data_IF_853149764426
#
_entry.id   IF_853149764426
#
_cell.length_a   1.000
_cell.length_b   1.000
_cell.length_c   1.000
_cell.angle_alpha   90.00
_cell.angle_beta   90.00
_cell.angle_gamma   90.00
#
_symmetry.space_group_name_H-M   'P 1'
#
loop_
_entity.id
_entity.type
_entity.pdbx_description
1 polymer ?
#
# COMPACT_ATOMS: atom_id res chain seq x y z
N UNK A 1 5.68 -9.62 3.38
CA UNK A 1 6.41 -8.50 2.55
C UNK A 1 5.82 -8.49 1.24
N UNK A 2 5.83 -6.90 0.59
CA UNK A 2 5.48 -6.58 -0.72
C UNK A 2 7.45 -6.52 -0.95
N UNK A 3 7.84 -6.69 -1.60
CA UNK A 3 9.40 -6.71 -2.30
C UNK A 3 9.94 -5.29 -3.23
N UNK A 4 10.50 -4.71 -3.28
CA UNK A 4 10.63 -3.74 -4.04
C UNK A 4 10.74 -3.87 -5.77
N UNK A 5 10.79 -5.49 -6.18
CA UNK A 5 11.04 -5.93 -7.55
C UNK A 5 9.44 -6.38 -7.82
N UNK A 6 8.49 -6.76 -6.77
CA UNK A 6 7.28 -6.44 -7.28
C UNK A 6 6.55 -5.13 -6.97
N UNK A 7 7.27 -4.38 -6.53
CA UNK A 7 6.46 -2.77 -6.69
C UNK A 7 6.47 -2.34 -8.35
N UNK A 8 7.89 -2.84 -8.48
CA UNK A 8 8.70 -2.13 -10.17
C UNK A 8 7.55 -2.61 -11.04
N UNK A 9 7.41 -4.15 -10.64
CA UNK A 9 6.78 -4.94 -11.44
C UNK A 9 5.02 -4.52 -11.93
N UNK A 10 4.91 -3.67 -10.68
CA UNK A 10 3.41 -3.40 -10.50
C UNK A 10 3.22 -2.06 -11.12
N UNK A 11 3.69 -1.74 -10.92
CA UNK A 11 4.41 0.51 -11.36
C UNK A 11 4.18 0.21 -12.73
N UNK A 12 4.97 -0.93 -13.45
CA UNK A 12 5.23 -1.09 -15.05
C UNK A 12 3.86 -1.33 -15.41
N UNK A 13 3.15 -2.64 -14.82
CA UNK A 13 1.93 -3.43 -15.51
C UNK A 13 0.66 -2.46 -14.61
N UNK A 14 0.44 -1.58 -13.77
CA UNK A 14 -0.99 -0.94 -14.11
C UNK A 14 -0.84 0.19 -14.13
N UNK A 15 0.26 0.97 -13.83
CA UNK A 15 0.74 2.71 -14.58
C UNK A 15 1.31 2.61 -15.75
N UNK A 16 1.82 1.69 -16.42
CA UNK A 16 2.97 1.54 -17.47
C UNK A 16 4.36 2.22 -17.22
N UNK A 17 4.71 2.84 -15.92
CA UNK A 17 5.98 3.34 -15.62
C UNK A 17 7.12 2.81 -14.88
N UNK A 18 8.10 2.99 -15.50
CA UNK A 18 9.74 2.28 -15.29
C UNK A 18 10.27 3.04 -14.27
N UNK A 19 10.29 2.05 -13.16
CA UNK A 19 10.82 2.53 -12.15
C UNK A 19 12.01 1.76 -11.42
N UNK A 20 13.31 2.80 -11.53
CA UNK A 20 14.69 2.19 -10.79
C UNK A 20 14.70 2.54 -9.45
N UNK A 21 15.11 0.67 -9.01
CA UNK A 21 14.90 0.79 -7.51
C UNK A 21 15.88 1.55 -6.56
N UNK A 22 17.00 2.23 -7.34
CA UNK A 22 17.81 2.88 -6.29
C UNK A 22 17.18 4.27 -5.86
N UNK A 23 15.65 5.12 -6.93
CA UNK A 23 15.15 5.90 -6.31
C UNK A 23 14.11 6.02 -5.99
N UNK A 24 14.01 4.40 -5.55
CA UNK A 24 12.77 3.96 -4.53
C UNK A 24 13.05 4.48 -3.12
N UNK A 25 12.61 5.10 -2.25
CA UNK A 25 12.51 5.43 -0.81
C UNK A 25 11.46 4.35 -0.12
N UNK A 26 11.77 3.40 0.48
CA UNK A 26 11.22 2.39 1.31
C UNK A 26 10.71 2.75 3.19
N UNK A 27 9.85 2.82 3.59
CA UNK A 27 9.61 3.05 4.87
C UNK A 27 8.89 1.73 5.37
N UNK A 28 8.93 1.74 6.73
CA UNK A 28 7.96 0.52 7.27
C UNK A 28 7.39 1.07 8.44
N UNK A 29 6.15 1.29 8.84
CA UNK A 29 6.23 1.81 10.13
C UNK A 29 4.88 1.33 10.85
N UNK A 30 5.00 0.83 12.03
CA UNK A 30 3.54 -0.08 12.93
C UNK A 30 3.01 1.43 13.31
N UNK A 31 1.60 1.19 12.93
CA UNK A 31 0.62 2.32 12.86
C UNK A 31 -0.90 2.10 13.75
N UNK A 32 -1.02 2.43 14.48
CA UNK A 32 -2.44 2.34 14.99
C UNK A 32 -3.73 3.14 14.55
N UNK A 33 -4.53 2.71 14.37
CA UNK A 33 -5.98 3.20 13.84
C UNK A 33 -5.94 5.02 13.79
N UNK A 34 -5.54 5.60 15.00
CA UNK A 34 -5.86 6.50 15.11
C UNK A 34 -5.27 7.18 14.59
N UNK A 35 -3.72 7.06 14.55
CA UNK A 35 -2.35 7.61 13.66
C UNK A 35 -2.77 7.40 11.90
N UNK A 36 -3.75 6.60 11.52
CA UNK A 36 -3.92 6.76 9.85
C UNK A 36 -4.88 7.59 9.60
N UNK A 37 -4.43 8.54 8.40
CA UNK A 37 -5.29 9.38 7.83
C UNK A 37 -6.08 8.66 7.09
N UNK A 38 -7.56 9.61 7.27
CA UNK A 38 -8.82 9.27 6.49
C UNK A 38 -9.17 9.60 5.25
N UNK A 39 -7.55 10.19 4.77
CA UNK A 39 -7.89 10.56 3.49
C UNK A 39 -7.20 9.32 2.23
N UNK A 40 -6.23 8.91 3.49
CA UNK A 40 -5.53 7.69 2.37
C UNK A 40 -6.27 6.72 2.72
N UNK A 41 -7.06 5.69 4.46
CA UNK A 41 -7.35 4.77 4.52
C UNK A 41 -8.89 5.22 4.58
N UNK A 42 -10.18 5.21 3.83
CA UNK A 42 -11.21 5.25 4.47
C UNK A 42 -11.64 4.50 5.39
N UNK A 43 -12.76 4.85 6.35
CA UNK A 43 -13.17 4.23 7.33
C UNK A 43 -13.67 2.74 7.02
N UNK A 44 -14.39 2.80 6.02
CA UNK A 44 -14.64 1.20 5.50
C UNK A 44 -13.29 0.17 5.56
N UNK A 45 -12.22 0.36 5.08
CA UNK A 45 -10.95 -0.14 4.52
C UNK A 45 -10.17 0.09 6.52
N UNK A 46 -10.86 0.81 7.12
CA UNK A 46 -10.41 0.68 8.37
C UNK A 46 -10.56 0.12 9.42
N UNK A 47 -12.18 -0.65 9.01
CA UNK A 47 -12.88 -1.44 9.65
C UNK A 47 -12.39 -2.96 9.31
N UNK A 48 -11.61 -3.34 8.36
CA UNK A 48 -10.89 -4.14 7.99
C UNK A 48 -9.79 -4.32 8.03
N UNK A 49 -8.71 -3.41 8.41
CA UNK A 49 -7.22 -3.30 8.85
C UNK A 49 -7.13 -4.30 10.64
N UNK A 50 -6.04 -4.62 10.73
CA UNK A 50 -6.09 -4.71 12.06
C UNK A 50 -5.41 -3.94 13.09
N UNK A 51 -5.59 -3.84 13.89
CA UNK A 51 -4.91 -2.57 15.05
C UNK A 51 -4.16 -2.96 16.10
N UNK A 52 -2.56 -2.62 16.21
CA UNK A 52 -1.97 -2.04 15.18
C UNK A 52 -1.57 -2.31 13.85
N UNK A 53 -1.52 -2.36 12.47
CA UNK A 53 -1.16 -2.24 10.89
C UNK A 53 0.46 -2.35 10.92
N UNK A 54 1.22 -2.56 10.08
CA UNK A 54 2.09 -2.42 9.37
C UNK A 54 2.14 -1.58 8.30
N UNK A 55 2.47 -0.77 8.09
CA UNK A 55 2.33 0.26 7.08
C UNK A 55 3.66 0.21 6.38
N UNK A 56 3.22 -0.20 4.87
CA UNK A 56 4.76 -0.44 4.01
C UNK A 56 4.70 0.86 2.95
N UNK A 57 5.73 1.81 2.90
CA UNK A 57 5.60 2.97 2.24
C UNK A 57 6.81 2.67 1.23
N UNK A 58 6.19 3.05 0.25
CA UNK A 58 7.21 3.71 -1.10
C UNK A 58 7.13 4.48 -1.99
N UNK A 59 7.86 5.21 -1.54
CA UNK A 59 8.02 6.77 -2.07
C UNK A 59 8.81 6.82 -3.38
N UNK A 60 8.49 7.05 -4.61
CA UNK A 60 9.16 7.77 -5.87
C UNK A 60 9.06 8.86 -6.37
N UNK A 61 10.01 9.88 -6.99
CA UNK A 61 9.92 11.30 -7.10
C UNK A 61 10.71 11.15 -8.96
N UNK A 62 9.60 11.20 -9.78
CA UNK A 62 10.04 11.41 -11.46
C UNK A 62 9.48 13.34 -11.52
N UNK A 63 8.60 12.58 -12.41
CA UNK A 63 7.90 14.27 -12.49
C UNK A 63 6.57 14.85 -12.07
N UNK A 64 6.08 13.70 -10.82
CA UNK A 64 5.17 13.81 -9.84
C UNK A 64 5.77 12.53 -8.77
N UNK A 65 5.24 13.21 -8.13
CA UNK A 65 4.90 12.78 -7.11
C UNK A 65 4.23 10.98 -6.64
N UNK A 66 4.58 9.82 -6.12
CA UNK A 66 4.50 8.60 -6.30
C UNK A 66 4.44 8.14 -4.93
N UNK A 67 2.91 8.01 -4.45
CA UNK A 67 3.12 7.42 -2.50
C UNK A 67 2.72 6.17 -2.97
N UNK A 68 2.88 4.93 -2.82
CA UNK A 68 2.48 3.34 -2.72
C UNK A 68 2.43 2.95 -1.39
N UNK A 69 1.25 3.14 -0.42
CA UNK A 69 0.97 2.37 0.82
C UNK A 69 0.56 1.18 0.65
N UNK A 70 1.48 -0.10 1.66
CA UNK A 70 0.38 -0.97 1.65
C UNK A 70 0.35 -1.75 3.41
N UNK A 71 -0.82 -1.55 3.44
CA UNK A 71 -1.23 -1.85 4.55
C UNK A 71 -0.51 -4.05 4.85
N UNK A 72 -0.35 -4.04 5.58
CA UNK A 72 0.50 -5.86 6.02
C UNK A 72 -0.31 -5.89 7.67
N UNK A 73 -0.59 -7.32 8.27
CA UNK A 73 -1.25 -7.82 9.09
C UNK A 73 0.32 -8.00 9.89
N UNK A 74 0.89 -7.39 11.46
CA UNK A 74 1.88 -7.08 11.05
C UNK A 74 2.72 -8.33 11.92
N UNK A 75 1.88 -9.45 12.08
CA UNK A 75 2.79 -10.92 12.44
C UNK A 75 3.31 -11.49 11.25
N UNK A 76 2.38 -11.43 10.24
CA UNK A 76 2.54 -12.37 9.33
C UNK A 76 3.39 -11.53 7.63
N UNK A 77 3.09 -10.64 8.04
CA UNK A 77 3.44 -9.42 6.75
C UNK A 77 2.51 -10.28 5.60
N UNK A 78 1.65 -10.80 5.94
CA UNK A 78 0.23 -10.81 5.01
C UNK A 78 -0.33 -9.26 4.20
N UNK A 79 -0.13 -9.43 3.02
CA UNK A 79 -0.65 -7.74 2.68
C UNK A 79 -2.17 -7.67 2.87
N UNK A 80 -2.13 -6.55 2.96
CA UNK A 80 -4.19 -6.96 3.08
C UNK A 80 -4.87 -5.42 2.54
N UNK A 81 -4.42 -4.07 2.22
CA UNK A 81 -4.46 -3.58 1.39
C UNK A 81 -3.32 -2.67 0.68
N UNK A 82 -3.79 -2.03 -0.43
CA UNK A 82 -2.91 -1.43 -1.07
C UNK A 82 -3.81 -0.24 -1.46
N UNK A 83 -2.26 1.00 -1.43
CA UNK A 83 -3.21 2.35 -2.27
C UNK A 83 -2.33 3.29 -2.78
N UNK A 84 -2.26 4.04 -4.00
CA UNK A 84 -1.33 4.36 -4.53
C UNK A 84 -2.45 6.00 -4.49
N UNK A 85 -1.25 6.86 -4.42
CA UNK A 85 -1.17 8.53 -4.39
C UNK A 85 -0.04 9.24 -5.44
N UNK A 86 -1.15 9.99 -6.37
CA UNK A 86 0.37 10.43 -7.24
C UNK A 86 0.17 11.91 -6.94
N UNK A 87 0.76 13.06 -6.61
CA UNK A 87 0.56 14.16 -6.26
C UNK A 87 -0.34 14.35 -5.39
N UNK A 88 -0.40 13.47 -4.26
CA UNK A 88 -1.23 13.44 -3.18
C UNK A 88 -2.80 13.02 -3.26
N UNK A 89 -3.16 12.64 -4.54
CA UNK A 89 -4.27 12.32 -5.18
C UNK A 89 -4.42 11.08 -5.00
N UNK A 90 -5.11 10.12 -4.43
CA UNK A 90 -5.53 8.77 -4.37
C UNK A 90 -5.87 8.51 -6.02
N UNK A 91 -5.11 7.77 -6.73
CA UNK A 91 -5.19 7.16 -8.33
C UNK A 91 -5.99 5.66 -7.80
N UNK A 92 -5.22 4.85 -7.31
CA UNK A 92 -6.11 3.55 -6.78
C UNK A 92 -6.02 2.69 -5.38
N UNK A 93 -6.89 2.13 -5.85
CA UNK A 93 -6.54 0.97 -4.03
C UNK A 93 -7.21 -0.15 -4.39
N UNK A 94 -6.74 -1.31 -3.85
CA UNK A 94 -6.85 -2.63 -3.72
C UNK A 94 -7.25 -3.50 -2.28
N UNK A 95 -8.14 -3.92 -1.74
CA UNK A 95 -8.21 -5.03 -0.92
C UNK A 95 -7.09 -5.94 -1.49
N UNK A 96 -6.34 -6.76 -0.85
CA UNK A 96 -5.75 -7.65 -1.11
C UNK A 96 -6.12 -8.93 -0.27
N UNK A 97 -6.74 -8.61 1.29
CA UNK A 97 -7.08 -9.76 1.99
C UNK A 97 -8.80 -10.05 1.53
N UNK A 98 -9.15 -10.11 -0.08
CA UNK A 98 -10.38 -10.84 -0.59
C UNK A 98 -10.07 -12.54 -0.48
N UNK A 99 -9.72 -12.95 1.10
CA UNK A 99 -9.45 -14.94 1.29
C UNK A 99 -11.21 -15.23 0.72
N UNK A 100 -11.13 -16.11 -0.40
CA UNK A 100 -12.25 -17.14 -1.00
C UNK A 100 -13.69 -16.82 0.16
N UNK A 101 -14.01 -16.52 -0.85
CA UNK A 101 -15.73 -16.78 0.04
C UNK A 101 -15.74 -18.45 0.13
N UNK A 102 -15.26 -18.65 1.30
CA UNK A 102 -16.01 -20.28 1.48
C UNK A 102 -17.43 -20.21 1.59
N UNK A 103 -17.90 -20.55 0.31
CA UNK A 103 -19.34 -20.81 0.35
C UNK A 103 -19.66 -22.21 0.69
N UNK A 104 -20.14 -22.01 1.79
CA UNK A 104 -20.96 -23.43 2.98
C UNK A 104 -21.33 -23.96 2.47
#
# INVERSE_FOLDING_TARGET
MFDIEQLIDFMKEEFGIAVESDEVGEETVLLYHDELDEQIISEVVLQILPNPVLFQTYIYIEKSEWIIGIALEAETNNPLFLVCLKDEVRVFEKLLNEGESKNG
#
